data_IF_128141366683
#
_entry.id   IF_128141366683
#
_cell.length_a   1.000
_cell.length_b   1.000
_cell.length_c   1.000
_cell.angle_alpha   90.00
_cell.angle_beta   90.00
_cell.angle_gamma   90.00
#
_symmetry.space_group_name_H-M   'P 1'
#
loop_
_entity.id
_entity.type
_entity.pdbx_description
1 polymer ?
#
# COMPACT_ATOMS: atom_id res chain seq x y z
N UNK A 1 -21.14 2.99 -8.81
CA UNK A 1 -19.58 2.26 -8.61
C UNK A 1 -20.63 1.06 -7.18
N UNK A 2 -20.27 0.02 -7.16
CA UNK A 2 -20.62 -1.15 -6.04
C UNK A 2 -19.78 -0.43 -5.24
N UNK A 3 -20.06 -0.39 -3.86
CA UNK A 3 -19.74 0.47 -3.26
C UNK A 3 -18.95 -0.44 -2.24
N UNK A 4 -17.50 -0.10 -2.30
CA UNK A 4 -16.34 -0.69 -0.86
C UNK A 4 -17.23 -0.82 0.06
N UNK A 5 -16.91 -1.45 1.20
CA UNK A 5 -17.32 -1.73 2.17
C UNK A 5 -17.04 -0.50 3.05
N UNK A 6 -18.35 -0.06 3.79
CA UNK A 6 -17.65 1.14 4.80
C UNK A 6 -16.79 0.80 6.20
N UNK A 7 -16.01 1.47 6.52
CA UNK A 7 -15.06 1.14 7.89
C UNK A 7 -15.85 1.60 8.71
N UNK A 8 -16.35 0.63 9.59
CA UNK A 8 -17.41 1.02 10.83
C UNK A 8 -16.31 1.17 12.56
N UNK A 9 -15.63 0.43 12.18
CA UNK A 9 -14.75 0.95 13.88
C UNK A 9 -13.05 0.99 12.96
N UNK A 10 -11.89 1.03 14.18
CA UNK A 10 -10.83 1.40 14.09
C UNK A 10 -10.60 0.76 15.50
N UNK A 11 -10.06 -0.63 15.55
CA UNK A 11 -8.83 -1.10 16.99
C UNK A 11 -7.68 -1.04 16.93
N UNK A 12 -7.23 -0.67 17.93
CA UNK A 12 -5.61 -0.71 17.87
C UNK A 12 -5.19 -1.82 18.78
N UNK A 13 -4.52 -2.42 18.17
CA UNK A 13 -3.00 -3.25 19.43
C UNK A 13 -1.72 -2.05 19.12
N UNK A 14 -0.69 -2.32 20.46
CA UNK A 14 -0.07 -1.08 20.47
C UNK A 14 1.02 -1.32 18.78
N UNK A 15 1.15 -2.42 18.04
CA UNK A 15 2.27 -1.93 16.94
C UNK A 15 1.32 -1.98 15.50
N UNK A 16 -0.21 -2.55 15.73
CA UNK A 16 -0.97 -2.32 14.40
C UNK A 16 -2.36 -1.64 14.64
N UNK A 17 -3.41 -1.53 13.64
CA UNK A 17 -4.53 -1.41 13.31
C UNK A 17 -5.62 -2.40 13.11
N UNK A 18 -6.59 -2.45 13.31
CA UNK A 18 -7.56 -3.13 12.48
C UNK A 18 -8.61 -2.44 11.97
N UNK A 19 -8.81 -2.15 11.06
CA UNK A 19 -10.15 -1.77 10.66
C UNK A 19 -11.19 -2.76 10.02
N UNK A 20 -12.48 -2.50 10.89
CA UNK A 20 -13.59 -3.79 10.71
C UNK A 20 -14.49 -3.20 10.05
N UNK A 21 -15.08 -3.71 9.26
CA UNK A 21 -15.86 -3.04 7.57
C UNK A 21 -17.38 -3.44 7.94
N UNK A 22 -18.36 -3.14 7.61
CA UNK A 22 -19.82 -3.17 7.89
C UNK A 22 -20.26 -4.55 7.21
N UNK A 23 -19.96 -5.03 6.16
CA UNK A 23 -19.60 -6.70 5.70
C UNK A 23 -19.16 -7.55 6.41
N UNK A 24 -18.94 -7.11 8.19
CA UNK A 24 -18.16 -7.92 9.08
C UNK A 24 -16.63 -8.61 8.92
N UNK A 25 -16.19 -8.05 7.50
CA UNK A 25 -15.12 -8.47 6.88
C UNK A 25 -13.62 -7.05 7.77
N UNK A 26 -12.64 -7.90 8.01
CA UNK A 26 -11.62 -7.14 8.79
C UNK A 26 -10.35 -7.04 7.81
N UNK A 27 -9.80 -5.59 7.98
CA UNK A 27 -8.54 -5.32 7.59
C UNK A 27 -7.21 -4.60 8.38
N UNK A 28 -6.02 -6.09 8.41
CA UNK A 28 -5.34 -4.92 9.21
C UNK A 28 -4.12 -4.02 8.85
N UNK A 29 -3.96 -3.14 9.64
CA UNK A 29 -3.00 -2.13 8.39
C UNK A 29 -1.06 -2.40 9.27
N UNK A 30 -0.16 -1.97 9.07
CA UNK A 30 1.13 -1.88 9.78
C UNK A 30 1.51 -0.62 10.07
N UNK A 31 0.15 0.01 11.13
CA UNK A 31 0.66 1.20 11.71
C UNK A 31 -0.05 1.18 13.37
N UNK A 32 0.36 1.72 13.95
CA UNK A 32 -0.20 2.19 15.05
C UNK A 32 -0.82 2.87 15.51
N UNK A 33 -1.49 3.10 16.36
CA UNK A 33 -2.51 4.34 16.50
C UNK A 33 -1.88 5.85 17.00
N UNK A 34 -0.66 5.73 17.71
CA UNK A 34 0.04 6.93 17.78
C UNK A 34 0.85 7.64 16.13
N UNK A 35 1.31 6.38 15.22
CA UNK A 35 1.83 6.63 13.87
C UNK A 35 0.53 7.34 13.39
N UNK A 36 -0.95 6.95 13.48
CA UNK A 36 -1.47 7.89 12.75
C UNK A 36 -2.41 8.90 13.22
N UNK A 37 -2.75 9.00 14.62
CA UNK A 37 -2.76 10.25 15.12
C UNK A 37 -1.77 11.30 14.96
N UNK A 38 -0.23 11.12 15.13
CA UNK A 38 0.62 11.96 14.64
C UNK A 38 0.40 12.35 13.22
N UNK A 39 0.74 11.73 12.18
CA UNK A 39 0.46 11.96 10.92
C UNK A 39 -0.83 12.88 10.80
N UNK A 40 -2.07 12.65 11.28
CA UNK A 40 -3.14 12.69 11.00
C UNK A 40 -3.11 14.67 11.57
N UNK A 41 -1.82 14.76 12.96
CA UNK A 41 -2.33 16.16 13.92
C UNK A 41 -1.33 17.07 12.68
N UNK A 42 0.08 16.46 12.29
CA UNK A 42 1.01 16.68 11.60
C UNK A 42 0.94 17.65 10.34
N UNK A 43 -0.25 16.83 9.39
CA UNK A 43 -0.87 17.23 8.35
C UNK A 43 -2.28 18.17 8.14
N UNK A 44 -2.27 18.05 9.36
CA UNK A 44 -3.81 19.33 10.06
C UNK A 44 -5.18 18.42 9.28
N UNK A 45 -5.25 17.04 9.39
CA UNK A 45 -6.16 16.49 8.93
C UNK A 45 -7.54 16.42 10.50
N UNK A 46 -8.56 15.99 9.81
CA UNK A 46 -9.47 15.64 11.13
C UNK A 46 -9.27 14.12 11.93
N UNK A 47 -9.37 14.48 13.06
CA UNK A 47 -8.98 12.96 14.29
C UNK A 47 -9.89 11.89 13.11
N UNK A 48 -9.38 10.89 13.67
CA UNK A 48 -9.57 9.33 12.91
C UNK A 48 -11.29 9.39 13.18
N UNK A 49 -11.46 9.70 14.41
CA UNK A 49 -13.44 9.65 14.37
C UNK A 49 -13.87 10.59 13.37
N UNK A 50 -13.59 11.99 13.37
CA UNK A 50 -14.78 12.53 12.29
C UNK A 50 -13.95 12.18 10.97
N UNK A 51 -13.05 11.14 10.75
CA UNK A 51 -12.61 10.67 9.64
C UNK A 51 -13.54 9.27 9.34
N UNK A 52 -14.21 8.70 10.29
CA UNK A 52 -15.00 7.77 9.94
C UNK A 52 -15.94 7.76 9.75
N UNK A 53 -16.87 8.85 10.70
CA UNK A 53 -18.02 9.38 10.90
C UNK A 53 -18.58 10.17 9.59
N UNK A 54 -17.25 10.60 8.91
CA UNK A 54 -17.57 11.24 7.53
C UNK A 54 -17.35 10.27 5.99
N UNK A 55 -17.12 8.81 6.34
CA UNK A 55 -16.61 7.87 5.70
C UNK A 55 -15.13 8.48 4.29
N UNK A 56 -14.07 8.80 5.07
CA UNK A 56 -13.18 9.30 4.25
C UNK A 56 -11.93 8.27 4.32
N UNK A 57 -12.18 7.34 4.96
CA UNK A 57 -11.58 5.77 4.87
C UNK A 57 -11.84 4.67 3.73
N UNK A 58 -11.42 4.73 2.52
CA UNK A 58 -12.41 3.94 2.02
C UNK A 58 -11.26 2.66 1.79
N UNK A 59 -11.75 1.61 2.74
CA UNK A 59 -11.21 0.57 2.65
C UNK A 59 -11.22 -0.28 1.09
N UNK A 60 -10.48 -0.83 0.65
CA UNK A 60 -9.87 -1.86 -0.71
C UNK A 60 -9.54 -2.90 0.04
N UNK A 61 -10.71 -3.72 0.76
CA UNK A 61 -11.03 -5.44 0.52
C UNK A 61 -11.06 -5.70 -1.01
N UNK A 62 -9.92 -6.01 -1.39
CA UNK A 62 -9.72 -6.77 -2.96
C UNK A 62 -8.55 -8.06 -2.48
N UNK A 63 -9.51 -9.61 -2.80
CA UNK A 63 -8.41 -10.58 -3.28
C UNK A 63 -7.14 -10.21 -3.89
N UNK A 64 -5.80 -10.55 -4.14
CA UNK A 64 -5.00 -10.12 -4.41
C UNK A 64 -5.79 -10.44 -6.11
N UNK A 65 -5.05 -8.96 -6.98
CA UNK A 65 -5.67 -9.60 -8.42
C UNK A 65 -4.96 -10.53 -9.78
N UNK A 66 -3.68 -9.86 -8.83
CA UNK A 66 -2.99 -11.36 -9.50
C UNK A 66 -2.93 -12.59 -8.96
N UNK A 67 -3.12 -13.40 -9.74
CA UNK A 67 -2.88 -14.77 -9.62
C UNK A 67 -1.74 -15.55 -8.93
N UNK A 68 -1.43 -16.56 -8.12
CA UNK A 68 -0.57 -17.61 -7.19
C UNK A 68 0.38 -18.01 -8.77
N UNK A 69 0.68 -18.01 -9.73
CA UNK A 69 1.13 -17.93 -10.77
C UNK A 69 1.67 -17.08 -11.39
N UNK A 70 1.20 -15.93 -11.05
CA UNK A 70 1.44 -14.50 -12.09
C UNK A 70 2.68 -14.17 -10.56
N UNK A 71 2.34 -13.98 -9.43
CA UNK A 71 3.49 -13.84 -8.49
C UNK A 71 4.17 -15.04 -8.47
N UNK A 72 4.10 -16.02 -8.74
CA UNK A 72 5.35 -16.69 -8.83
C UNK A 72 6.64 -15.84 -10.17
N UNK A 73 5.82 -16.29 -10.88
CA UNK A 73 6.39 -15.46 -12.04
C UNK A 73 7.29 -14.17 -12.05
N UNK A 74 6.60 -12.94 -11.04
CA UNK A 74 6.94 -11.65 -11.04
C UNK A 74 8.30 -11.69 -10.16
N UNK A 75 7.87 -12.47 -9.11
CA UNK A 75 8.51 -12.78 -8.10
C UNK A 75 10.25 -13.83 -7.93
N UNK A 76 9.91 -14.47 -9.15
CA UNK A 76 11.42 -14.89 -9.60
C UNK A 76 11.92 -14.35 -10.34
N UNK A 77 11.21 -13.07 -11.29
CA UNK A 77 12.00 -12.50 -12.20
C UNK A 77 12.41 -11.02 -11.69
N UNK A 78 11.60 -10.52 -9.88
CA UNK A 78 12.09 -9.25 -9.24
C UNK A 78 13.46 -10.40 -8.30
N UNK A 79 13.79 -11.45 -8.24
CA UNK A 79 15.03 -11.69 -7.16
C UNK A 79 16.29 -12.09 -8.21
N UNK A 80 16.11 -12.43 -9.45
CA UNK A 80 17.03 -12.35 -10.53
C UNK A 80 17.21 -11.31 -11.05
N UNK A 81 16.50 -10.13 -10.96
CA UNK A 81 16.99 -8.47 -11.65
C UNK A 81 17.77 -7.71 -10.53
N UNK A 82 18.84 -7.62 -12.20
CA UNK A 82 20.36 -6.81 -10.77
C UNK A 82 19.50 -5.34 -10.68
N UNK A 83 18.93 -4.97 -11.36
CA UNK A 83 18.32 -3.48 -11.23
C UNK A 83 17.29 -3.24 -9.49
N UNK A 84 16.72 -4.67 -9.75
CA UNK A 84 15.71 -4.65 -8.47
C UNK A 84 16.60 -5.09 -7.36
N UNK A 85 17.82 -5.79 -7.06
CA UNK A 85 18.75 -6.28 -6.32
C UNK A 85 19.72 -5.03 -6.02
N UNK A 86 19.74 -3.81 -6.43
CA UNK A 86 20.03 -2.59 -6.10
C UNK A 86 19.16 -1.78 -5.52
N UNK A 87 18.39 -1.96 -6.04
CA UNK A 87 16.62 -1.45 -5.03
C UNK A 87 17.19 -1.71 -3.64
N UNK A 88 16.73 -3.44 -3.59
CA UNK A 88 16.40 -3.84 -2.04
C UNK A 88 17.72 -3.83 -1.12
N UNK A 89 19.13 -3.39 -1.61
CA UNK A 89 20.27 -3.62 -1.23
C UNK A 89 19.90 -2.03 -0.29
N UNK A 90 19.61 -1.14 -1.34
CA UNK A 90 19.07 0.48 -0.31
C UNK A 90 17.80 0.26 0.71
N UNK A 91 16.54 -0.73 -0.02
CA UNK A 91 15.85 -0.68 0.82
C UNK A 91 15.26 -2.08 1.66
N UNK A 92 15.98 -2.70 2.33
CA UNK A 92 15.87 -4.13 2.70
C UNK A 92 14.71 -5.00 3.03
N UNK A 93 13.80 -3.97 3.57
CA UNK A 93 12.12 -4.37 3.49
C UNK A 93 11.90 -5.02 2.55
N UNK A 94 11.75 -4.42 1.39
CA UNK A 94 11.07 -4.83 -0.25
C UNK A 94 12.20 -6.19 -0.01
N UNK A 95 13.04 -6.64 -0.10
CA UNK A 95 13.80 -8.23 0.16
C UNK A 95 12.91 -8.77 0.42
N UNK A 96 12.47 -8.80 1.79
CA UNK A 96 11.56 -9.65 2.29
C UNK A 96 10.29 -10.22 2.23
N UNK A 97 9.59 -8.98 1.46
CA UNK A 97 8.32 -8.92 0.89
C UNK A 97 8.35 -9.86 -0.45
N UNK A 98 9.50 -9.40 -0.94
CA UNK A 98 9.23 -10.19 -2.82
C UNK A 98 9.55 -11.52 -2.33
N UNK A 99 10.10 -12.28 -0.90
CA UNK A 99 10.18 -13.74 -1.18
C UNK A 99 9.28 -14.44 -0.01
N UNK A 100 7.92 -13.65 -0.08
CA UNK A 100 7.03 -14.28 0.71
C UNK A 100 6.43 -14.89 -0.67
N UNK A 101 5.72 -16.16 0.08
CA UNK A 101 4.66 -16.75 -0.81
C UNK A 101 3.36 -16.29 -1.53
N UNK A 102 2.39 -16.70 -2.32
CA UNK A 102 1.20 -16.43 -2.27
C UNK A 102 0.28 -16.04 -1.64
N UNK A 103 0.43 -17.02 -0.08
CA UNK A 103 -0.85 -17.27 0.94
C UNK A 103 -0.16 -16.15 1.91
N UNK A 104 0.81 -16.12 1.84
CA UNK A 104 1.76 -14.93 2.70
C UNK A 104 1.42 -13.77 2.55
N UNK A 105 1.16 -13.11 0.54
CA UNK A 105 0.78 -12.07 0.78
C UNK A 105 -0.77 -11.63 1.20
N UNK A 106 -1.60 -12.42 1.15
CA UNK A 106 -2.99 -12.67 1.83
C UNK A 106 -2.95 -11.93 2.90
N UNK A 107 -1.94 -12.47 3.68
CA UNK A 107 -1.86 -12.19 5.17
C UNK A 107 -1.31 -10.87 5.56
N UNK A 108 -0.73 -10.06 4.65
CA UNK A 108 0.08 -8.80 4.70
C UNK A 108 -0.89 -8.20 5.40
N UNK A 109 -0.62 -7.13 6.15
CA UNK A 109 -1.28 -5.76 6.59
C UNK A 109 -1.15 -5.00 5.36
N UNK A 110 -2.27 -4.16 5.23
CA UNK A 110 -1.97 -3.26 4.53
C UNK A 110 -1.75 -1.92 4.76
N UNK A 111 -1.11 -1.09 3.73
CA UNK A 111 -0.94 0.43 4.23
C UNK A 111 -2.11 1.11 3.90
N UNK A 112 -1.76 2.32 4.51
CA UNK A 112 -3.01 3.44 4.49
C UNK A 112 -2.27 4.65 3.85
N UNK A 113 -3.10 5.01 2.71
CA UNK A 113 -2.73 6.51 2.28
C UNK A 113 -3.15 7.22 1.84
N UNK A 114 -2.99 8.78 1.49
CA UNK A 114 -3.83 9.91 1.18
C UNK A 114 -3.51 9.67 0.12
N UNK A 115 -4.40 10.30 -0.84
CA UNK A 115 -4.67 10.40 -2.25
C UNK A 115 -3.82 11.31 -3.08
N UNK A 116 -2.41 10.91 -3.69
CA UNK A 116 -2.14 12.37 -4.18
C UNK A 116 -2.41 13.40 -4.94
N UNK A 117 -3.03 14.34 -4.54
CA UNK A 117 -4.02 15.40 -5.19
C UNK A 117 -5.42 15.76 -4.31
N UNK A 118 -5.75 14.83 -3.61
CA UNK A 118 -7.22 15.45 -2.73
C UNK A 118 -7.16 16.78 -1.76
N UNK A 119 -6.55 17.56 -1.97
CA UNK A 119 -7.07 18.75 -1.44
C UNK A 119 -8.26 19.35 -2.58
N UNK A 120 -8.94 18.47 -3.08
CA UNK A 120 -10.25 19.43 -3.62
C UNK A 120 -10.50 20.63 -3.12
N UNK A 121 -9.77 21.73 -4.22
CA UNK A 121 -9.76 23.25 -3.50
C UNK A 121 -11.41 23.49 -3.43
N UNK A 122 -11.55 24.07 -2.18
CA UNK A 122 -12.78 24.95 -1.83
C UNK A 122 -14.12 23.67 -1.33
N UNK A 123 -13.43 22.62 -1.01
CA UNK A 123 -14.67 21.26 -0.34
C UNK A 123 -13.65 20.18 0.71
N UNK A 124 -12.26 20.83 0.81
CA UNK A 124 -10.92 19.93 1.31
C UNK A 124 -11.56 19.11 2.51
N UNK A 125 -11.69 17.56 2.22
CA UNK A 125 -11.25 16.58 3.16
C UNK A 125 -10.89 15.57 2.63
N UNK A 126 -9.55 14.94 2.52
CA UNK A 126 -8.68 14.26 2.63
C UNK A 126 -9.37 12.63 2.23
N UNK A 127 -9.14 12.00 1.32
CA UNK A 127 -9.82 10.60 1.40
C UNK A 127 -8.67 9.78 1.67
N UNK A 128 -8.70 8.86 2.68
CA UNK A 128 -7.75 7.80 2.91
C UNK A 128 -8.01 6.40 2.05
N UNK A 129 -7.19 5.87 1.85
CA UNK A 129 -7.40 4.43 0.69
C UNK A 129 -6.49 3.37 1.86
N UNK A 130 -6.73 2.36 1.25
CA UNK A 130 -6.04 1.24 1.43
C UNK A 130 -5.40 0.23 0.65
N UNK A 131 -4.13 0.03 0.82
CA UNK A 131 -3.64 -0.80 -0.36
C UNK A 131 -3.02 -2.40 0.20
N UNK A 132 -3.00 -3.36 -0.43
CA UNK A 132 -2.24 -4.27 -0.14
C UNK A 132 -0.94 -3.83 -0.37
N UNK A 133 0.09 -4.35 0.23
CA UNK A 133 1.52 -3.85 -0.05
C UNK A 133 1.83 -4.20 -1.22
N UNK A 134 1.97 -5.81 -1.90
CA UNK A 134 2.29 -6.26 -3.27
C UNK A 134 0.64 -7.12 -3.82
N UNK A 135 0.54 -6.47 -5.11
CA UNK A 135 -0.21 -7.03 -5.73
C UNK A 135 -0.25 -5.84 -6.99
N UNK A 136 0.59 -7.16 -7.81
CA UNK A 136 0.97 -6.38 -9.13
C UNK A 136 -0.04 -6.53 -10.29
N UNK A 137 0.00 -5.46 -10.82
CA UNK A 137 -1.43 -5.55 -11.87
C UNK A 137 -1.27 -5.11 -13.13
N UNK A 138 -1.58 -6.02 -14.49
CA UNK A 138 -1.20 -5.35 -15.96
C UNK A 138 -1.22 -4.01 -16.07
N UNK A 139 -0.50 -3.46 -16.79
CA UNK A 139 -0.07 -2.38 -17.32
C UNK A 139 -0.87 -1.92 -19.06
N UNK A 140 -1.95 -1.57 -18.70
CA UNK A 140 -2.60 -1.41 -20.19
C UNK A 140 -1.56 -0.32 -20.84
N UNK A 141 -0.86 0.94 -20.27
CA UNK A 141 -0.52 1.70 -20.92
C UNK A 141 1.18 1.42 -21.09
N UNK A 142 1.69 0.30 -21.01
CA UNK A 142 3.27 0.34 -21.29
C UNK A 142 3.21 -1.38 -22.23
N UNK A 143 1.94 -1.64 -22.56
CA UNK A 143 1.64 -2.81 -23.52
C UNK A 143 1.82 -4.26 -22.63
N UNK A 144 1.16 -5.20 -23.49
CA UNK A 144 1.07 -6.48 -23.24
C UNK A 144 2.35 -7.21 -22.30
N UNK A 145 1.62 -8.00 -21.27
CA UNK A 145 2.78 -8.70 -20.51
C UNK A 145 3.26 -7.89 -19.60
N UNK A 146 3.23 -6.36 -19.24
CA UNK A 146 3.64 -5.33 -18.34
C UNK A 146 2.59 -5.36 -17.07
N UNK A 147 3.77 -5.75 -16.00
CA UNK A 147 2.50 -5.50 -15.07
C UNK A 147 3.37 -4.36 -13.72
N UNK A 148 2.89 -3.85 -13.13
CA UNK A 148 2.82 -2.16 -12.07
C UNK A 148 2.55 -2.61 -10.92
N UNK A 149 3.53 -2.70 -9.79
CA UNK A 149 2.79 -1.91 -8.16
C UNK A 149 4.01 -0.86 -8.53
N UNK A 150 3.36 -0.23 -7.29
CA UNK A 150 3.89 1.14 -6.57
C UNK A 150 4.38 0.41 -4.80
N UNK A 151 5.87 0.60 -4.80
CA UNK A 151 6.18 -0.40 -3.64
C UNK A 151 6.61 0.47 -2.29
N UNK A 152 6.31 0.17 -1.30
CA UNK A 152 6.47 1.13 -0.17
C UNK A 152 7.66 0.54 0.55
N UNK A 153 8.27 1.68 0.84
CA UNK A 153 9.75 1.00 1.90
C UNK A 153 9.65 1.13 3.28
N UNK A 154 8.69 2.05 3.63
CA UNK A 154 8.48 2.83 5.06
C UNK A 154 9.23 3.45 5.43
N UNK A 155 10.12 4.55 4.78
CA UNK A 155 11.12 5.44 4.87
C UNK A 155 10.89 6.48 4.50
N UNK A 156 9.05 6.44 3.66
CA UNK A 156 8.86 7.85 3.07
C UNK A 156 9.39 7.66 1.32
N UNK A 157 10.16 6.53 0.77
CA UNK A 157 10.24 6.34 -0.66
C UNK A 157 8.88 5.39 -0.90
N UNK A 158 9.19 5.59 -2.34
CA UNK A 158 8.23 4.79 -3.38
C UNK A 158 8.90 4.45 -4.77
N UNK A 159 8.79 3.01 -4.53
CA UNK A 159 9.36 2.17 -5.59
C UNK A 159 8.69 2.00 -6.73
N UNK A 160 8.17 2.97 -8.08
CA UNK A 160 7.59 2.37 -9.30
C UNK A 160 8.22 1.60 -9.45
N UNK A 161 7.74 -0.10 -9.68
CA UNK A 161 8.36 -1.25 -10.25
C UNK A 161 7.17 -1.60 -11.28
N UNK A 162 7.70 -1.69 -12.28
CA UNK A 162 7.57 -2.35 -13.44
C UNK A 162 8.18 -4.08 -14.15
N UNK A 163 7.31 -4.66 -14.34
CA UNK A 163 7.77 -5.94 -15.05
C UNK A 163 6.94 -6.80 -16.18
N UNK A 164 8.24 -6.93 -16.71
CA UNK A 164 7.48 -7.94 -18.24
C UNK A 164 7.96 -9.27 -18.14
N UNK A 165 6.84 -9.80 -17.67
CA UNK A 165 6.70 -11.08 -17.50
C UNK A 165 7.58 -11.94 -18.84
N UNK A 166 7.44 -11.58 -20.17
CA UNK A 166 7.74 -11.98 -20.98
C UNK A 166 9.28 -12.57 -21.56
N UNK A 167 9.85 -11.23 -21.63
CA UNK A 167 11.02 -10.48 -21.88
C UNK A 167 12.11 -10.56 -20.27
N UNK A 168 11.23 -11.21 -19.18
CA UNK A 168 11.84 -10.88 -18.19
C UNK A 168 12.55 -9.60 -17.61
N UNK A 169 12.35 -8.60 -18.49
CA UNK A 169 12.73 -7.32 -18.19
C UNK A 169 11.98 -6.54 -16.85
N UNK A 170 12.67 -5.93 -16.27
CA UNK A 170 12.50 -5.48 -14.80
C UNK A 170 13.07 -3.25 -14.86
N UNK A 171 12.13 -2.32 -14.42
CA UNK A 171 12.39 -1.18 -14.61
C UNK A 171 11.67 -0.88 -13.06
N UNK A 172 12.65 -0.45 -12.56
CA UNK A 172 12.60 0.45 -10.95
C UNK A 172 12.97 2.03 -11.36
N UNK A 173 11.64 2.82 -10.95
CA UNK A 173 12.10 4.22 -10.42
C UNK A 173 11.63 4.30 -9.01
N UNK A 174 12.27 5.24 -8.35
CA UNK A 174 12.26 5.38 -6.92
C UNK A 174 11.95 7.50 -6.60
N UNK A 175 11.63 7.68 -5.30
CA UNK A 175 11.33 8.81 -5.38
C UNK A 175 10.81 9.29 -3.71
N UNK A 176 10.96 9.97 -3.08
CA UNK A 176 10.83 10.00 -1.96
C UNK A 176 9.48 11.23 -1.81
N UNK A 177 8.42 10.35 -1.40
CA UNK A 177 7.52 11.29 -1.42
C UNK A 177 6.66 11.15 -0.01
N UNK A 178 6.98 12.09 0.84
CA UNK A 178 7.04 12.35 2.12
C UNK A 178 5.48 12.34 2.07
N UNK A 179 4.70 11.49 3.74
CA UNK A 179 3.50 11.83 3.54
C UNK A 179 3.12 11.16 2.77
N UNK A 180 2.79 10.55 2.01
CA UNK A 180 2.23 9.61 0.40
C UNK A 180 1.42 8.56 1.50
N UNK A 181 2.29 7.65 1.86
CA UNK A 181 1.69 6.63 3.16
C UNK A 181 2.15 6.95 4.73
N UNK A 182 0.66 6.49 5.37
CA UNK A 182 0.75 6.57 6.80
C UNK A 182 1.61 5.51 7.42
N UNK A 183 2.60 5.56 7.90
CA UNK A 183 3.69 4.83 8.38
C UNK A 183 3.94 4.59 10.11
N UNK A 184 4.65 3.77 10.49
CA UNK A 184 5.36 3.71 11.44
C UNK A 184 6.42 4.30 11.68
N UNK A 185 7.02 5.64 10.95
CA UNK A 185 7.94 5.84 11.29
C UNK A 185 8.41 6.07 12.81
N UNK A 186 9.28 5.56 12.99
CA UNK A 186 10.57 5.52 13.90
C UNK A 186 10.66 7.35 14.21
N UNK A 187 9.45 7.63 15.55
CA UNK A 187 9.83 8.72 16.26
C UNK A 187 11.29 8.74 16.19
N UNK A 188 11.52 10.53 15.35
CA UNK A 188 13.11 10.35 15.29
C UNK A 188 13.76 10.96 16.72
#
# INVERSE_FOLDING_TARGET
MQGYPRVAAITHADDCCTLHLDDSSTILLDLSRSALEAYLKQNEFPPICDLLDRDLIVAIPLPLRMTESEWDTIADILRQSEDFRQITRRFPKLLTQIHQTYDQLHTLPHHLYCGIGMYLEGKGLATFYTSHPIDFQSDEQKGKDWYFKLLVTGDNHLVWTYVNIRSRAVETQFECRPWHYVTNASAG
#
